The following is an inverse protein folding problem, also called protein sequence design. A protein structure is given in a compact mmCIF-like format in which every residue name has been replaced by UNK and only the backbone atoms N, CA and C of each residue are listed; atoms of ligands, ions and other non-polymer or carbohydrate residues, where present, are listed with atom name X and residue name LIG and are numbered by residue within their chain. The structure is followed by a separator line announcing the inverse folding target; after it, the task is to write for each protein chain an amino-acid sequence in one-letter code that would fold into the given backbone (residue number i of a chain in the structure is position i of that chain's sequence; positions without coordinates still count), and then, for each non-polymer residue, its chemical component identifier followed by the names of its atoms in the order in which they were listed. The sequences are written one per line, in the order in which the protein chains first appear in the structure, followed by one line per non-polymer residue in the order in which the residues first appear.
data_IF_633108765471
#
_entry.id   IF_633108765471
#
_cell.length_a   1.000
_cell.length_b   1.000
_cell.length_c   1.000
_cell.angle_alpha   90.00
_cell.angle_beta   90.00
_cell.angle_gamma   90.00
#
_symmetry.space_group_name_H-M   'P 1'
#
loop_
_entity.id
_entity.type
_entity.pdbx_description
1 polymer ?
#
# COMPACT_ATOMS: atom_id res chain seq x y z
N UNK A 1 12.19 6.67 -14.92
CA UNK A 1 13.00 6.76 -13.51
C UNK A 1 12.63 5.50 -12.74
N UNK A 2 13.76 5.26 -12.11
CA UNK A 2 13.57 4.06 -10.91
C UNK A 2 12.97 4.19 -9.79
N UNK A 3 12.05 3.88 -9.71
CA UNK A 3 11.21 4.34 -7.97
C UNK A 3 12.30 3.12 -7.33
N UNK A 4 12.69 3.59 -6.69
CA UNK A 4 14.12 2.57 -5.90
C UNK A 4 13.73 2.39 -4.27
N UNK A 5 12.49 2.58 -3.89
CA UNK A 5 11.91 2.13 -2.73
C UNK A 5 9.94 2.41 -2.38
N UNK A 6 9.31 1.02 -2.21
CA UNK A 6 8.26 1.53 -1.90
C UNK A 6 8.09 0.58 -0.88
N UNK A 7 7.29 1.21 0.37
CA UNK A 7 6.89 0.33 1.58
C UNK A 7 5.72 0.05 1.44
N UNK A 8 5.13 -0.90 0.91
CA UNK A 8 3.96 -1.38 0.82
C UNK A 8 3.16 -1.78 2.49
N UNK A 9 2.26 -1.05 2.96
CA UNK A 9 1.31 -1.80 3.84
C UNK A 9 -0.28 -2.11 3.63
N UNK A 10 -0.36 -3.29 4.35
CA UNK A 10 -1.55 -3.74 3.92
C UNK A 10 -2.86 -3.24 4.12
N UNK A 11 -3.02 -1.96 4.47
CA UNK A 11 -4.41 -1.18 4.40
C UNK A 11 -5.77 -1.30 3.29
N UNK A 12 -4.78 -1.41 2.16
CA UNK A 12 -5.90 -1.65 1.03
C UNK A 12 -6.64 -2.76 0.98
N UNK A 13 -6.20 -4.47 1.22
CA UNK A 13 -7.47 -5.37 2.11
C UNK A 13 -7.80 -5.37 3.10
N UNK A 14 -6.90 -4.94 4.12
CA UNK A 14 -7.92 -4.65 5.95
C UNK A 14 -9.54 -4.05 5.84
N UNK A 15 -10.01 -3.02 4.79
CA UNK A 15 -11.10 -2.53 4.20
C UNK A 15 -12.24 -3.12 3.92
N UNK A 16 -12.13 -4.41 3.40
CA UNK A 16 -12.68 -5.27 2.58
C UNK A 16 -13.60 -6.18 3.58
N UNK A 17 -14.94 -6.91 3.43
CA UNK A 17 -15.29 -7.50 4.27
C UNK A 17 -14.95 -9.11 3.74
N UNK A 18 -14.57 -10.12 4.57
CA UNK A 18 -14.06 -11.32 4.21
C UNK A 18 -14.50 -11.89 2.78
N UNK A 19 -15.88 -12.11 2.42
CA UNK A 19 -16.55 -12.81 1.07
C UNK A 19 -15.66 -12.13 0.02
N UNK A 20 -15.73 -10.51 0.07
CA UNK A 20 -15.36 -9.79 -0.82
C UNK A 20 -13.95 -10.17 -1.16
N UNK A 21 -12.62 -10.39 0.13
CA UNK A 21 -11.65 -10.36 -0.30
C UNK A 21 -11.43 -11.39 -1.12
N UNK A 22 -12.26 -12.73 -0.78
CA UNK A 22 -12.12 -13.70 -1.42
C UNK A 22 -12.39 -13.95 -2.50
N UNK A 23 -13.05 -12.88 -3.53
CA UNK A 23 -13.71 -13.01 -4.58
C UNK A 23 -13.09 -11.85 -5.70
N UNK A 24 -12.58 -10.88 -5.00
CA UNK A 24 -11.42 -10.08 -5.34
C UNK A 24 -10.05 -10.71 -5.72
N UNK A 25 -9.71 -11.21 -5.05
CA UNK A 25 -8.26 -12.12 -4.61
C UNK A 25 -8.38 -13.56 -6.14
N UNK A 26 -9.39 -14.02 -6.18
CA UNK A 26 -9.54 -15.15 -7.70
C UNK A 26 -9.69 -14.49 -8.99
N UNK A 27 -9.21 -13.00 -9.69
CA UNK A 27 -9.17 -13.09 -10.66
C UNK A 27 -7.15 -12.07 -10.96
N UNK A 28 -7.42 -11.16 -10.57
CA UNK A 28 -5.75 -10.43 -10.67
C UNK A 28 -5.32 -10.13 -9.16
N UNK A 29 -4.37 -10.25 -8.49
CA UNK A 29 -3.74 -10.08 -7.32
C UNK A 29 -3.45 -8.66 -7.55
N UNK A 30 -3.31 -7.45 -7.39
CA UNK A 30 -3.06 -6.47 -7.86
C UNK A 30 -1.37 -6.67 -6.82
N UNK A 31 -1.43 -7.00 -5.79
CA UNK A 31 -0.11 -6.59 -5.37
C UNK A 31 1.44 -7.67 -5.74
N UNK A 32 0.62 -8.86 -6.48
CA UNK A 32 1.64 -9.83 -7.61
C UNK A 32 1.96 -8.13 -8.79
N UNK A 33 1.13 -7.80 -9.61
CA UNK A 33 1.36 -6.93 -9.95
C UNK A 33 2.24 -5.62 -10.24
N UNK A 34 1.76 -5.28 -8.48
CA UNK A 34 2.76 -4.38 -8.23
C UNK A 34 4.31 -4.41 -8.20
N UNK A 35 4.39 -5.61 -7.56
CA UNK A 35 6.10 -6.27 -6.79
C UNK A 35 6.74 -7.05 -8.29
N UNK A 36 5.68 -7.16 -9.19
CA UNK A 36 6.55 -7.12 -10.80
C UNK A 36 7.23 -6.17 -11.20
N UNK A 37 6.81 -4.71 -10.69
CA UNK A 37 6.97 -3.86 -11.56
C UNK A 37 7.70 -2.59 -10.52
N UNK A 38 7.61 -3.44 -9.48
CA UNK A 38 7.91 -2.37 -8.24
C UNK A 38 9.11 -3.20 -7.03
N UNK A 39 9.80 -2.64 -6.71
CA UNK A 39 10.96 -3.33 -5.31
C UNK A 39 10.21 -3.13 -4.24
N UNK A 40 9.81 -3.61 -4.00
CA UNK A 40 8.97 -3.54 -2.62
C UNK A 40 9.55 -3.75 -1.12
N UNK A 41 9.67 -3.01 -0.08
CA UNK A 41 10.27 -3.25 1.47
C UNK A 41 9.16 -3.05 2.29
N UNK A 42 8.90 -3.77 3.62
CA UNK A 42 8.82 -3.44 4.47
C UNK A 42 9.34 -3.46 5.78
N UNK A 43 8.75 -2.81 6.77
CA UNK A 43 9.52 -3.11 8.16
C UNK A 43 8.92 -4.19 8.64
N UNK A 44 10.12 -4.78 9.72
CA UNK A 44 9.67 -5.81 10.70
C UNK A 44 7.94 -5.93 11.50
N UNK A 45 8.38 -5.06 12.31
CA UNK A 45 6.88 -4.36 12.26
C UNK A 45 5.19 -4.41 11.75
N UNK A 46 5.80 -4.57 10.51
CA UNK A 46 4.65 -4.27 9.66
C UNK A 46 4.31 -5.78 9.29
N UNK A 47 5.37 -6.63 8.61
CA UNK A 47 5.31 -8.20 8.91
C UNK A 47 5.27 -9.06 9.91
N UNK A 48 5.21 -8.80 11.14
CA UNK A 48 4.23 -8.98 12.82
C UNK A 48 3.41 -8.64 12.20
N UNK A 49 3.04 -7.30 12.42
CA UNK A 49 1.25 -7.10 12.20
C UNK A 49 0.65 -8.04 11.45
N UNK A 50 1.13 -8.52 10.09
CA UNK A 50 0.81 -8.96 9.10
C UNK A 50 0.47 -10.48 9.11
N UNK A 51 1.56 -10.96 10.01
CA UNK A 51 1.82 -12.32 10.24
C UNK A 51 0.97 -12.61 11.38
N UNK A 52 0.63 -11.86 12.74
CA UNK A 52 -0.33 -11.86 13.47
C UNK A 52 -1.78 -12.66 13.40
N UNK A 53 -1.93 -12.35 12.42
CA UNK A 53 -3.32 -12.22 11.87
C UNK A 53 -3.80 -13.85 11.32
N UNK A 54 -3.17 -14.32 10.88
CA UNK A 54 -3.54 -15.84 10.14
C UNK A 54 -4.48 -15.48 8.78
N UNK A 55 -4.28 -14.24 8.29
CA UNK A 55 -5.52 -14.28 7.69
C UNK A 55 -4.89 -14.57 5.94
N UNK A 56 -5.69 -14.97 4.81
CA UNK A 56 -5.29 -14.99 3.49
C UNK A 56 -4.78 -14.24 2.79
N UNK A 57 -4.93 -12.85 3.43
CA UNK A 57 -4.13 -11.70 2.85
C UNK A 57 -2.50 -11.69 3.44
N UNK A 58 -2.45 -11.96 4.83
CA UNK A 58 -1.29 -12.49 5.50
C UNK A 58 -0.38 -13.72 4.46
N UNK A 59 -1.21 -14.64 4.52
CA UNK A 59 -0.33 -15.61 3.73
C UNK A 59 0.20 -14.96 2.48
N UNK A 60 -0.27 -14.78 1.57
CA UNK A 60 -0.10 -14.15 -0.04
C UNK A 60 1.28 -12.93 0.55
N UNK A 61 1.52 -12.17 1.42
CA UNK A 61 2.62 -10.91 1.65
C UNK A 61 3.43 -12.00 2.29
N UNK A 62 3.42 -13.37 2.74
CA UNK A 62 4.61 -14.27 3.69
C UNK A 62 5.26 -15.21 2.11
N UNK A 63 4.30 -15.26 1.25
CA UNK A 63 4.53 -15.54 0.03
C UNK A 63 5.28 -14.84 -0.92
N UNK A 64 4.96 -13.73 -0.94
CA UNK A 64 6.43 -12.21 -1.70
C UNK A 64 7.37 -12.49 -1.09
N UNK A 65 7.30 -12.79 0.28
CA UNK A 65 8.17 -12.62 1.23
C UNK A 65 9.21 -13.92 0.65
N UNK A 66 8.91 -14.94 0.97
CA UNK A 66 9.76 -15.93 0.50
C UNK A 66 10.10 -16.16 -1.09
N UNK A 67 9.26 -15.65 -1.97
CA UNK A 67 9.62 -15.43 -3.17
C UNK A 67 10.72 -14.45 -3.64
N UNK A 68 10.93 -13.80 -2.63
CA UNK A 68 12.01 -12.14 -2.65
C UNK A 68 11.36 -11.16 -3.37
N UNK A 69 10.02 -10.98 -3.97
CA UNK A 69 9.43 -10.28 -4.40
C UNK A 69 8.86 -8.56 -3.39
N UNK A 70 8.77 -9.30 -2.19
CA UNK A 70 9.12 -8.40 -1.43
C UNK A 70 10.28 -8.61 -0.01
N UNK A 71 11.00 -7.34 0.27
CA UNK A 71 12.32 -7.31 0.99
C UNK A 71 11.83 -7.26 2.59
N UNK A 72 12.20 -7.76 3.60
CA UNK A 72 11.70 -7.34 4.89
C UNK A 72 13.45 -6.74 5.34
N UNK A 73 12.67 -5.39 6.11
CA UNK A 73 13.85 -4.60 6.43
C UNK A 73 14.21 -4.35 8.24
N UNK A 74 15.35 -4.36 8.57
CA UNK A 74 14.73 -3.99 10.58
C UNK A 74 14.05 -2.31 10.39
N UNK A 75 13.23 -2.12 11.64
CA UNK A 75 12.83 -1.27 11.86
C UNK A 75 13.81 -0.06 12.20
N UNK A 76 13.79 1.44 11.56
CA UNK A 76 14.39 2.62 12.06
C UNK A 76 14.32 2.44 13.82
N UNK A 77 15.50 2.92 14.45
CA UNK A 77 15.95 3.11 15.52
C UNK A 77 14.90 3.66 16.53
N UNK A 78 14.52 3.18 17.30
CA UNK A 78 13.73 3.35 18.56
C UNK A 78 13.11 4.75 18.96
N UNK A 79 14.18 5.79 18.94
CA UNK A 79 14.55 7.12 19.39
C UNK A 79 14.22 8.05 18.41
N UNK A 80 14.22 7.72 16.49
CA UNK A 80 13.49 8.39 15.58
C UNK A 80 12.14 8.13 15.72
N UNK A 81 11.71 6.95 16.07
CA UNK A 81 10.45 6.60 15.68
C UNK A 81 9.00 6.96 17.34
N UNK A 82 10.14 7.24 18.21
CA UNK A 82 9.40 7.80 19.40
C UNK A 82 8.85 9.29 19.48
N UNK A 83 9.84 10.24 17.91
CA UNK A 83 9.47 11.10 17.78
C UNK A 83 8.69 11.35 16.64
N UNK A 84 8.14 10.72 16.33
CA UNK A 84 7.05 11.02 15.06
C UNK A 84 6.15 10.46 15.77
N UNK A 85 6.13 9.33 16.82
CA UNK A 85 4.93 8.62 17.59
C UNK A 85 4.63 10.36 18.31
N UNK A 86 5.13 10.65 18.81
CA UNK A 86 4.77 11.77 19.97
C UNK A 86 3.97 13.01 19.50
N UNK A 87 4.21 13.20 18.21
CA UNK A 87 3.55 14.44 17.26
C UNK A 87 2.46 13.92 16.86
N UNK A 88 2.72 12.96 16.20
CA UNK A 88 1.41 12.06 14.73
C UNK A 88 0.61 11.02 15.34
N UNK A 89 -0.11 10.84 15.49
CA UNK A 89 -1.23 10.01 16.00
C UNK A 89 -1.49 8.30 14.52
N UNK A 90 -0.05 8.60 14.38
CA UNK A 90 0.01 7.18 13.14
C UNK A 90 0.26 5.63 14.23
N UNK A 91 0.34 4.56 13.22
CA UNK A 91 0.61 3.38 13.96
C UNK A 91 2.17 3.34 13.93
N UNK A 92 2.61 1.96 14.83
CA UNK A 92 4.66 1.68 14.71
C UNK A 92 4.51 1.48 13.56
N UNK A 93 3.93 0.47 12.72
CA UNK A 93 4.64 0.37 11.23
C UNK A 93 4.40 1.00 10.33
N UNK A 94 3.19 2.25 10.00
CA UNK A 94 3.11 3.16 9.65
C UNK A 94 4.30 4.38 9.71
N UNK A 95 4.26 4.30 11.36
CA UNK A 95 6.05 5.42 11.74
C UNK A 95 7.15 4.57 10.91
N UNK A 96 7.53 3.02 11.23
CA UNK A 96 8.58 2.71 10.88
C UNK A 96 8.24 2.67 9.10
N UNK A 97 7.45 2.74 8.25
CA UNK A 97 7.79 2.36 7.12
C UNK A 97 7.93 3.56 6.35
N UNK A 98 7.15 5.04 6.77
CA UNK A 98 7.55 6.29 6.46
C UNK A 98 8.84 6.82 7.08
N UNK A 99 9.68 6.18 8.03
CA UNK A 99 11.11 6.71 8.16
C UNK A 99 11.95 6.21 7.17
N UNK A 100 11.39 4.71 7.00
CA UNK A 100 12.39 4.07 5.79
C UNK A 100 12.01 4.52 4.66
N UNK A 101 11.10 5.32 4.05
CA UNK A 101 11.08 5.67 2.73
C UNK A 101 11.68 7.13 2.61
N UNK A 102 11.12 8.18 3.76
CA UNK A 102 12.48 9.59 4.25
C UNK A 102 14.29 9.08 4.17
N UNK A 103 14.23 8.56 4.77
CA UNK A 103 15.78 8.06 4.78
C UNK A 103 16.73 7.32 3.65
N UNK A 104 16.09 6.50 2.67
CA UNK A 104 15.87 5.91 1.59
C UNK A 104 15.96 7.09 0.48
N UNK A 105 14.74 7.85 0.37
CA UNK A 105 14.36 8.40 -0.55
C UNK A 105 13.56 7.84 -1.27
N UNK A 106 12.70 7.30 -0.95
CA UNK A 106 11.60 6.12 -1.37
C UNK A 106 10.03 6.26 -1.49
N UNK A 107 9.25 5.88 -1.87
CA UNK A 107 7.68 6.07 -1.74
C UNK A 107 7.77 5.33 -0.99
N UNK A 108 6.44 6.01 0.31
CA UNK A 108 5.31 5.39 1.14
C UNK A 108 3.88 4.85 0.57
N UNK A 109 3.80 3.08 0.15
CA UNK A 109 2.70 2.75 -0.42
C UNK A 109 1.84 3.11 1.31
N UNK A 110 0.42 3.89 1.05
CA UNK A 110 -0.31 3.65 2.23
C UNK A 110 -1.70 4.53 1.48
N UNK A 111 -2.37 3.99 2.18
CA UNK A 111 -4.01 4.39 2.04
C UNK A 111 -4.48 5.55 2.97
N UNK A 112 -3.70 5.32 4.59
CA UNK A 112 -4.13 5.58 5.90
C UNK A 112 -4.14 7.36 5.62
N UNK A 113 -4.97 7.51 6.08
CA UNK A 113 -5.15 9.89 5.88
C UNK A 113 -3.97 10.81 6.82
N UNK A 114 -3.79 9.74 7.74
CA UNK A 114 -2.83 10.22 8.75
C UNK A 114 -1.67 10.47 8.36
N UNK A 115 -1.19 8.88 8.06
CA UNK A 115 0.02 8.59 7.23
C UNK A 115 0.27 9.74 6.28
N UNK A 116 -0.48 9.89 5.17
CA UNK A 116 -0.49 10.48 3.90
C UNK A 116 -0.12 11.93 4.37
N UNK A 117 -0.83 12.85 5.78
CA UNK A 117 -0.86 13.99 5.77
C UNK A 117 0.56 14.34 6.26
N UNK A 118 1.63 13.26 7.38
CA UNK A 118 3.19 12.87 7.85
C UNK A 118 3.63 13.18 6.74
N UNK A 119 3.72 12.40 5.42
CA UNK A 119 4.14 12.60 4.47
C UNK A 119 3.82 13.97 3.94
N UNK A 120 2.91 14.55 3.70
CA UNK A 120 2.60 15.68 2.93
C UNK A 120 4.12 17.08 3.50
N UNK A 121 3.64 16.67 4.91
CA UNK A 121 4.55 17.62 5.89
C UNK A 121 5.97 17.11 6.00
N UNK A 122 6.57 16.24 5.82
CA UNK A 122 8.05 16.14 5.95
C UNK A 122 8.33 15.75 3.70
N UNK A 123 7.77 16.62 3.09
CA UNK A 123 7.90 16.09 1.45
C UNK A 123 8.40 15.09 1.12
N UNK A 124 7.96 13.79 1.73
CA UNK A 124 7.93 12.27 1.29
C UNK A 124 6.98 12.12 0.35
N UNK A 125 7.48 11.45 -0.41
CA UNK A 125 6.49 10.68 -1.59
C UNK A 125 5.64 9.85 -1.28
N UNK A 126 4.35 9.65 -1.70
CA UNK A 126 3.64 8.69 -1.49
C UNK A 126 2.89 8.34 -2.62
N UNK A 127 2.50 6.75 -2.48
CA UNK A 127 1.57 6.65 -3.52
C UNK A 127 0.16 5.57 -2.56
N UNK A 128 -0.96 5.93 -3.45
CA UNK A 128 -1.99 4.78 -2.57
C UNK A 128 -2.75 3.59 -3.66
N UNK A 129 -3.70 3.01 -3.28
CA UNK A 129 -4.29 1.66 -4.32
C UNK A 129 -4.79 2.32 -5.53
N UNK A 130 -5.24 3.03 -5.66
CA UNK A 130 -5.70 4.20 -6.61
C UNK A 130 -4.77 4.41 -8.15
N UNK A 131 -3.68 4.78 -7.24
CA UNK A 131 -2.44 5.18 -8.17
C UNK A 131 -1.60 3.96 -8.45
N UNK A 132 -1.77 2.78 -8.14
CA UNK A 132 -1.22 1.50 -7.93
C UNK A 132 -2.46 0.74 -9.12
N UNK A 133 -3.62 0.65 -9.52
CA UNK A 133 -4.54 0.09 -9.88
C UNK A 133 -4.51 1.01 -11.07
N UNK A 134 -4.26 2.76 -11.39
CA UNK A 134 -3.93 3.11 -12.40
C UNK A 134 -2.58 2.77 -13.35
N UNK A 135 -1.86 2.87 -12.82
CA UNK A 135 -0.63 2.10 -13.07
C UNK A 135 -0.36 0.88 -13.34
N UNK A 136 -1.53 0.35 -13.02
CA UNK A 136 -0.84 -1.55 -13.31
C UNK A 136 -1.17 -1.96 -14.66
N UNK A 137 -1.10 -0.81 -15.75
CA UNK A 137 -1.77 -1.40 -17.06
C UNK A 137 -2.86 -2.50 -17.82
N UNK A 138 -3.97 -2.41 -16.16
CA UNK A 138 -5.37 -3.50 -16.47
C UNK A 138 -5.84 -3.10 -17.33
N UNK A 139 -6.48 -4.23 -18.79
CA UNK A 139 -7.56 -3.46 -19.41
C UNK A 139 -8.93 -3.08 -18.13
N UNK A 140 -9.05 -2.66 -19.23
CA UNK A 140 -10.08 -1.32 -18.55
C UNK A 140 -11.30 -1.72 -18.25
N UNK A 141 -12.02 -2.79 -18.21
CA UNK A 141 -12.99 -3.60 -17.87
C UNK A 141 -12.28 -4.07 -16.37
N UNK A 142 -11.08 -4.70 -16.27
CA UNK A 142 -10.98 -5.23 -15.45
C UNK A 142 -10.33 -4.03 -13.97
N UNK A 143 -9.83 -3.10 -14.14
CA UNK A 143 -9.44 -1.82 -13.62
C UNK A 143 -10.57 -1.29 -12.97
N UNK A 144 -11.84 -1.00 -13.92
CA UNK A 144 -12.99 -0.76 -13.20
C UNK A 144 -13.62 -1.20 -12.41
N UNK A 145 -13.81 -2.49 -12.47
CA UNK A 145 -14.24 -3.66 -11.76
C UNK A 145 -13.56 -3.75 -10.11
N UNK A 146 -12.15 -3.34 -10.22
CA UNK A 146 -11.25 -3.25 -8.91
C UNK A 146 -11.41 -1.77 -8.61
N UNK A 147 -11.76 -0.65 -9.40
CA UNK A 147 -12.23 0.33 -8.69
C UNK A 147 -13.15 0.54 -8.12
N UNK A 148 -14.61 -0.09 -8.41
CA UNK A 148 -15.90 -0.32 -8.17
C UNK A 148 -15.67 -0.93 -6.30
N UNK A 149 -14.38 -1.99 -6.14
CA UNK A 149 -14.19 -2.58 -4.90
C UNK A 149 -13.95 -1.05 -4.03
N UNK A 150 -12.75 -0.53 -4.57
CA UNK A 150 -12.24 0.34 -3.72
C UNK A 150 -13.33 1.37 -3.21
N UNK A 151 -14.34 2.04 -4.01
CA UNK A 151 -15.28 3.00 -3.90
C UNK A 151 -16.42 2.36 -3.34
N UNK A 152 -16.59 1.42 -2.90
CA UNK A 152 -17.40 0.29 -2.28
C UNK A 152 -17.02 0.12 -0.62
N UNK A 153 -15.57 0.10 -0.35
CA UNK A 153 -14.66 -0.39 0.61
C UNK A 153 -13.95 0.43 1.14
N UNK A 154 -13.12 0.78 0.28
CA UNK A 154 -12.27 2.09 0.41
C UNK A 154 -13.06 3.77 1.02
N UNK A 155 -11.89 4.19 1.55
CA UNK A 155 -12.45 5.80 2.15
C UNK A 155 -12.27 6.99 1.26
N UNK A 156 -12.18 6.69 0.16
CA UNK A 156 -12.08 7.58 -1.56
C UNK A 156 -13.42 8.43 -1.43
N UNK A 157 -12.77 9.94 -1.47
CA UNK A 157 -13.83 10.80 -1.52
C UNK A 157 -14.12 10.04 -3.64
N UNK A 158 -15.73 10.61 -3.28
CA UNK A 158 -16.43 10.32 -5.19
C UNK A 158 -15.49 11.26 -5.97
N UNK A 159 -14.74 12.35 -5.72
CA UNK A 159 -13.87 13.28 -6.75
C UNK A 159 -12.74 12.36 -6.75
N UNK A 160 -11.58 11.57 -6.22
CA UNK A 160 -11.06 10.48 -5.88
C UNK A 160 -11.31 9.95 -7.29
N UNK A 161 -12.55 8.90 -7.10
CA UNK A 161 -12.71 8.02 -7.90
C UNK A 161 -13.04 8.39 -9.26
N UNK A 162 -13.73 10.07 -9.15
CA UNK A 162 -14.08 10.15 -11.09
C UNK A 162 -13.15 10.58 -11.55
N UNK A 163 -11.92 10.89 -11.32
CA UNK A 163 -10.64 11.09 -11.30
C UNK A 163 -10.39 9.93 -12.16
N UNK A 164 -10.28 8.70 -11.06
CA UNK A 164 -9.59 7.35 -11.65
C UNK A 164 -10.51 6.87 -12.60
N UNK A 165 -11.55 6.80 -12.20
CA UNK A 165 -12.32 6.37 -13.54
C UNK A 165 -11.94 7.06 -14.64
N UNK A 166 -12.21 8.35 -14.43
CA UNK A 166 -11.82 9.05 -16.58
C UNK A 166 -10.26 8.87 -16.52
N UNK A 167 -9.33 8.75 -16.06
CA UNK A 167 -7.64 8.36 -16.39
C UNK A 167 -7.93 6.86 -17.22
N UNK A 168 -8.49 5.85 -16.30
CA UNK A 168 -8.70 4.23 -16.67
C UNK A 168 -9.87 4.67 -17.93
N UNK A 169 -10.60 5.05 -18.06
CA UNK A 169 -11.38 5.33 -19.08
C UNK A 169 -10.65 6.16 -20.35
N UNK A 170 -10.09 7.02 -20.54
CA UNK A 170 -9.33 8.38 -21.21
C UNK A 170 -8.28 7.32 -21.96
N UNK A 171 -7.90 5.98 -21.52
CA UNK A 171 -6.30 5.60 -22.22
C UNK A 171 -5.10 6.39 -21.76
N UNK A 172 -4.38 6.46 -21.36
CA UNK A 172 -2.61 6.75 -20.77
C UNK A 172 -2.60 7.43 -22.17
#
# INVERSE_FOLDING_TARGET
MSLKCSCIKDNFLRNLPRKVRAKAQRKIDLLQIVLRQYKGVIPESVKEEITYKNTMDAKLIVQQIEEKNLTVIKNPVQEKMNLILKDFPIGKGETAAFLIAREKGGVLATDDGLAIKVCKIFSVRFVTAIHFLIDAHLDNFLALEKLKLLKKYGRYSVQIIGDAEERIRGGK
#
